data_IF_806113755480
#
_entry.id   IF_806113755480
#
_cell.length_a   1.000
_cell.length_b   1.000
_cell.length_c   1.000
_cell.angle_alpha   90.00
_cell.angle_beta   90.00
_cell.angle_gamma   90.00
#
_symmetry.space_group_name_H-M   'P 1'
#
loop_
_entity.id
_entity.type
_entity.pdbx_description
1 polymer ?
#
# COMPACT_ATOMS: atom_id res chain seq x y z
N UNK A 1 -2.17 11.56 8.83
CA UNK A 1 -3.32 10.76 8.22
C UNK A 1 -3.99 11.77 6.88
N UNK A 2 -3.82 10.42 6.20
CA UNK A 2 -4.53 11.49 4.72
C UNK A 2 -6.07 12.02 4.98
N UNK A 3 -6.37 13.05 4.42
CA UNK A 3 -7.95 13.31 4.73
C UNK A 3 -8.92 11.98 4.55
N UNK A 4 -8.95 11.38 3.77
CA UNK A 4 -9.69 10.42 3.36
C UNK A 4 -10.21 9.48 4.44
N UNK A 5 -9.21 9.40 5.83
CA UNK A 5 -9.90 8.33 6.82
C UNK A 5 -10.32 9.66 8.18
N UNK A 6 -11.45 9.09 9.06
CA UNK A 6 -11.82 9.69 10.25
C UNK A 6 -10.78 8.93 11.34
N UNK A 7 -10.67 9.68 12.10
CA UNK A 7 -10.04 9.30 13.30
C UNK A 7 -10.69 8.08 13.95
N UNK A 8 -12.07 8.12 13.79
CA UNK A 8 -12.54 6.77 14.17
C UNK A 8 -12.45 5.19 13.35
N UNK A 9 -12.16 5.51 11.67
CA UNK A 9 -11.85 4.82 11.37
C UNK A 9 -10.20 3.85 11.37
N UNK A 10 -9.25 5.06 11.72
CA UNK A 10 -7.68 4.30 11.72
C UNK A 10 -8.07 3.54 13.68
N UNK A 11 -8.88 3.87 14.41
CA UNK A 11 -8.78 3.50 15.89
C UNK A 11 -9.69 2.24 15.72
N UNK A 12 -10.49 2.46 14.44
CA UNK A 12 -11.59 0.48 14.12
C UNK A 12 -10.36 -0.38 13.81
N UNK A 13 -9.59 0.45 12.78
CA UNK A 13 -8.70 -0.75 12.61
C UNK A 13 -7.08 -1.10 13.10
N UNK A 14 -6.84 0.09 14.01
CA UNK A 14 -5.82 -0.29 15.25
C UNK A 14 -6.58 -1.43 16.20
N UNK A 15 -7.96 -1.61 16.65
CA UNK A 15 -8.46 -2.65 17.54
C UNK A 15 -8.13 -3.49 17.04
N UNK A 16 -8.33 -4.31 15.59
CA UNK A 16 -8.49 -4.85 14.56
C UNK A 16 -7.01 -5.48 14.13
N UNK A 17 -5.94 -4.44 14.06
CA UNK A 17 -4.65 -4.80 13.75
C UNK A 17 -3.74 -5.66 14.72
N UNK A 18 -4.49 -5.10 16.47
CA UNK A 18 -4.10 -5.24 17.57
C UNK A 18 -4.75 -6.75 17.92
N UNK A 19 -5.46 -6.95 17.79
CA UNK A 19 -6.85 -8.66 18.03
C UNK A 19 -6.33 -9.30 17.08
N UNK A 20 -6.27 -9.16 15.78
CA UNK A 20 -5.88 -10.13 14.91
C UNK A 20 -4.94 -10.44 13.80
N UNK A 21 -4.10 -9.63 14.04
CA UNK A 21 -3.18 -9.36 13.30
C UNK A 21 -1.51 -10.20 13.22
N UNK A 22 -1.89 -11.03 14.33
CA UNK A 22 -1.11 -11.93 15.05
C UNK A 22 -1.48 -13.58 14.34
N UNK A 23 -2.55 -13.78 14.79
CA UNK A 23 -3.23 -14.93 14.31
C UNK A 23 -3.42 -15.22 13.03
N UNK A 24 -2.81 -16.53 12.06
CA UNK A 24 -2.60 -16.87 10.80
C UNK A 24 -4.28 -17.25 10.27
N UNK A 25 -5.11 -17.50 11.09
CA UNK A 25 -6.20 -17.63 10.82
C UNK A 25 -7.10 -16.67 10.42
N UNK A 26 -6.42 -15.44 10.67
CA UNK A 26 -7.49 -13.98 10.64
C UNK A 26 -6.60 -13.36 9.35
N UNK A 27 -7.52 -12.75 8.11
CA UNK A 27 -7.66 -11.60 7.14
C UNK A 27 -8.10 -10.03 7.43
N UNK A 28 -7.08 -9.67 7.32
CA UNK A 28 -7.40 -7.61 7.04
C UNK A 28 -7.32 -7.59 5.82
N UNK A 29 -8.46 -7.43 5.31
CA UNK A 29 -8.96 -7.05 3.85
C UNK A 29 -9.84 -5.89 3.63
N UNK A 30 -8.98 -4.89 2.34
CA UNK A 30 -9.70 -3.37 1.95
C UNK A 30 -10.04 -3.74 0.56
N UNK A 31 -11.54 -3.65 0.30
CA UNK A 31 -12.14 -3.75 -0.60
C UNK A 31 -12.50 -2.57 -1.42
N UNK A 32 -12.41 -2.18 -2.59
CA UNK A 32 -12.73 -1.35 -3.53
C UNK A 32 -13.61 -1.39 -3.91
N UNK A 33 -15.29 -1.07 -3.77
CA UNK A 33 -16.09 -1.09 -4.47
C UNK A 33 -16.20 -0.56 -6.00
N UNK A 34 -16.95 -0.21 -6.82
CA UNK A 34 -17.12 -0.08 -8.24
C UNK A 34 -16.51 0.44 -8.96
N UNK A 35 -14.97 -0.69 -8.97
CA UNK A 35 -14.01 -0.49 -9.57
C UNK A 35 -14.43 -0.23 -11.44
N UNK A 36 -14.04 1.03 -12.35
CA UNK A 36 -14.55 0.38 -14.11
C UNK A 36 -12.64 -0.07 -14.20
N UNK A 37 -13.35 -0.87 -15.53
CA UNK A 37 -12.57 -1.50 -16.43
C UNK A 37 -11.20 -0.38 -16.29
N UNK A 38 -11.52 0.54 -17.07
CA UNK A 38 -10.24 2.08 -17.04
C UNK A 38 -9.70 2.04 -15.62
N UNK A 39 -10.01 2.21 -14.64
CA UNK A 39 -9.53 2.05 -13.14
C UNK A 39 -8.43 1.15 -13.15
N UNK A 40 -9.54 -0.26 -13.12
CA UNK A 40 -8.64 -1.29 -13.00
C UNK A 40 -7.33 -1.45 -13.51
N UNK A 41 -7.64 -1.51 -15.25
CA UNK A 41 -6.36 -1.27 -16.03
C UNK A 41 -5.30 -0.09 -15.50
N UNK A 42 -5.72 0.85 -15.47
CA UNK A 42 -4.51 2.09 -14.38
C UNK A 42 -4.03 1.81 -13.50
N UNK A 43 -4.65 0.85 -12.11
CA UNK A 43 -3.89 0.40 -11.26
C UNK A 43 -3.08 -1.05 -11.39
N UNK A 44 -3.24 -1.74 -12.60
CA UNK A 44 -2.97 -3.15 -12.67
C UNK A 44 -1.53 -2.72 -13.55
N UNK A 45 -1.82 -2.11 -14.75
CA UNK A 45 -0.39 -0.88 -15.28
C UNK A 45 0.68 -0.23 -14.15
N UNK A 46 0.24 0.66 -13.51
CA UNK A 46 0.60 0.71 -12.76
C UNK A 46 1.50 0.19 -11.40
N UNK A 47 1.15 -0.69 -10.89
CA UNK A 47 2.08 -1.73 -9.89
C UNK A 47 2.74 -2.48 -11.32
N UNK A 48 2.20 -3.27 -12.21
CA UNK A 48 3.32 -3.53 -12.68
C UNK A 48 4.37 -2.75 -13.57
N UNK A 49 4.38 -2.02 -13.39
CA UNK A 49 6.09 -0.95 -13.51
C UNK A 49 6.59 -1.11 -12.49
N UNK A 50 6.51 -1.46 -11.40
CA UNK A 50 6.85 -1.26 -10.03
C UNK A 50 7.96 -2.48 -9.68
N UNK A 51 9.34 -2.51 -10.06
CA UNK A 51 10.16 -3.52 -9.90
C UNK A 51 10.60 -3.96 -8.45
N UNK A 52 10.06 -3.61 -7.02
CA UNK A 52 10.32 -3.62 -5.64
C UNK A 52 9.07 -4.15 -5.03
N UNK A 53 8.51 -5.47 -5.89
CA UNK A 53 7.54 -7.18 -5.30
C UNK A 53 8.15 -7.80 -4.69
N UNK A 54 7.82 -8.63 -3.96
CA UNK A 54 8.94 -9.58 -3.07
C UNK A 54 8.09 -10.93 -3.80
N UNK A 55 7.65 -11.28 -4.60
CA UNK A 55 7.08 -12.12 -5.77
C UNK A 55 7.12 -11.47 -7.19
N UNK A 56 7.17 -12.36 -8.09
CA UNK A 56 6.78 -12.43 -9.64
C UNK A 56 5.28 -12.27 -10.17
N UNK A 57 4.55 -10.74 -9.77
CA UNK A 57 3.12 -10.91 -10.30
C UNK A 57 2.91 -11.37 -11.85
N UNK A 58 1.99 -12.62 -11.70
CA UNK A 58 1.49 -13.25 -13.00
C UNK A 58 -0.19 -13.18 -13.24
N UNK A 59 -0.63 -13.37 -14.27
CA UNK A 59 -1.92 -13.70 -14.19
C UNK A 59 -2.14 -15.37 -13.56
N UNK A 60 -3.19 -15.71 -12.53
CA UNK A 60 -3.04 -16.92 -11.93
C UNK A 60 -5.05 -16.95 -12.12
N UNK A 61 -5.41 -18.17 -13.34
CA UNK A 61 -7.18 -18.21 -13.53
C UNK A 61 -7.18 -19.56 -12.44
N UNK A 62 -8.45 -19.43 -11.67
CA UNK A 62 -8.92 -20.09 -10.91
C UNK A 62 -10.36 -19.77 -11.27
N UNK A 63 -11.13 -21.55 -10.46
CA UNK A 63 -12.77 -21.06 -10.34
C UNK A 63 -12.61 -21.50 -8.86
N UNK A 64 -13.85 -20.86 -8.60
CA UNK A 64 -14.35 -20.84 -6.95
C UNK A 64 -15.21 -21.84 -7.04
N UNK A 65 -15.60 -22.79 -6.41
CA UNK A 65 -17.40 -23.29 -6.31
C UNK A 65 -17.82 -22.64 -4.91
N UNK A 66 -18.57 -21.91 -5.09
CA UNK A 66 -19.27 -22.01 -3.80
C UNK A 66 -20.16 -22.75 -2.89
N UNK A 67 -20.26 -23.78 -2.20
CA UNK A 67 -21.38 -24.81 -1.72
C UNK A 67 -22.22 -23.62 -0.95
N UNK A 68 -23.34 -24.38 -0.94
CA UNK A 68 -24.31 -24.07 -0.43
C UNK A 68 -24.14 -24.27 1.18
N UNK A 69 -23.54 -25.22 1.80
CA UNK A 69 -23.24 -25.75 3.31
C UNK A 69 -21.84 -23.89 3.85
N UNK A 70 -21.60 -23.27 2.63
CA UNK A 70 -20.54 -22.53 3.16
C UNK A 70 -18.67 -22.71 2.67
N UNK A 71 -18.66 -23.78 2.10
CA UNK A 71 -17.69 -24.27 1.82
C UNK A 71 -17.01 -23.59 0.40
N UNK A 72 -16.06 -22.59 0.34
CA UNK A 72 -15.58 -22.48 -0.93
C UNK A 72 -14.51 -23.59 -1.85
N UNK A 73 -14.68 -24.28 -2.41
CA UNK A 73 -13.88 -25.11 -3.38
C UNK A 73 -13.22 -24.46 -4.50
N UNK A 74 -11.93 -24.42 -4.29
CA UNK A 74 -11.16 -23.71 -5.04
C UNK A 74 -9.86 -24.42 -6.55
N UNK A 75 -10.27 -24.00 -7.83
CA UNK A 75 -9.20 -25.32 -8.81
C UNK A 75 -8.75 -24.04 -9.41
N UNK A 76 -8.07 -24.33 -9.17
CA UNK A 76 -6.19 -23.73 -10.29
C UNK A 76 -6.02 -24.36 -11.43
N UNK A 77 -5.27 -23.83 -12.71
CA UNK A 77 -4.82 -24.09 -14.00
C UNK A 77 -4.19 -25.43 -13.92
N UNK A 78 -3.20 -26.07 -13.01
CA UNK A 78 -2.70 -26.82 -12.31
C UNK A 78 -3.21 -28.21 -11.71
N UNK A 79 -4.67 -27.77 -11.80
CA UNK A 79 -5.56 -29.57 -11.35
C UNK A 79 -5.64 -29.62 -9.96
N UNK A 80 -4.87 -28.31 -9.27
CA UNK A 80 -5.08 -28.46 -7.98
C UNK A 80 -6.37 -28.01 -7.22
N UNK A 81 -6.98 -28.83 -6.40
CA UNK A 81 -8.51 -28.42 -5.55
C UNK A 81 -7.71 -27.99 -3.82
N UNK A 82 -8.17 -26.94 -3.59
CA UNK A 82 -8.27 -26.64 -1.89
C UNK A 82 -9.96 -26.31 -1.56
N UNK A 83 -10.06 -27.07 -0.36
CA UNK A 83 -11.42 -26.40 0.45
C UNK A 83 -11.26 -25.43 2.04
N UNK A 84 -11.71 -24.40 1.51
CA UNK A 84 -12.08 -23.41 2.75
C UNK A 84 -13.17 -22.85 3.29
N UNK A 85 -13.26 -23.09 4.80
CA UNK A 85 -14.67 -22.15 5.03
C UNK A 85 -14.01 -20.43 5.26
N UNK A 86 -14.44 -19.86 4.79
CA UNK A 86 -14.39 -18.65 4.83
C UNK A 86 -15.91 -17.93 5.89
N UNK A 87 -15.29 -17.08 7.03
CA UNK A 87 -16.16 -16.73 8.03
C UNK A 87 -16.27 -15.15 8.30
N UNK A 88 -17.33 -14.22 7.76
CA UNK A 88 -16.86 -12.58 7.81
C UNK A 88 -16.83 -12.44 9.86
N UNK A 89 -16.30 -11.85 10.02
CA UNK A 89 -16.40 -11.40 11.62
C UNK A 89 -16.64 -9.94 11.79
N UNK A 90 -15.93 -8.84 10.86
CA UNK A 90 -16.15 -7.52 11.40
C UNK A 90 -15.96 -6.82 9.87
N UNK A 91 -17.08 -6.38 9.67
CA UNK A 91 -16.84 -5.15 8.35
C UNK A 91 -17.49 -3.48 8.45
N UNK A 92 -16.92 -2.68 8.57
CA UNK A 92 -16.75 -1.58 8.01
C UNK A 92 -16.90 -0.59 6.83
N UNK A 93 -17.56 -0.11 6.25
CA UNK A 93 -17.60 0.90 5.01
C UNK A 93 -17.43 1.92 5.29
N UNK A 94 -16.19 2.66 4.56
CA UNK A 94 -16.04 3.52 4.99
C UNK A 94 -16.03 4.39 3.43
N UNK A 95 -16.76 5.45 3.27
CA UNK A 95 -17.23 6.22 2.16
C UNK A 95 -15.98 7.56 2.38
N UNK A 96 -15.45 7.55 1.32
CA UNK A 96 -14.38 8.45 0.87
C UNK A 96 -14.75 9.54 -0.13
N UNK A 97 -14.36 10.55 -0.09
CA UNK A 97 -15.03 11.37 -1.04
C UNK A 97 -15.57 11.03 -2.48
N UNK A 98 -14.84 9.96 -3.24
CA UNK A 98 -14.99 9.17 -4.44
C UNK A 98 -15.64 7.66 -4.28
N UNK A 99 -15.35 6.96 -3.40
CA UNK A 99 -16.26 5.89 -3.36
C UNK A 99 -15.78 4.85 -2.31
N UNK A 100 -16.82 4.07 -1.86
CA UNK A 100 -16.38 3.20 -0.74
C UNK A 100 -15.74 2.04 -1.03
N UNK A 101 -14.79 2.27 0.71
CA UNK A 101 -13.91 1.04 0.57
C UNK A 101 -14.23 0.13 1.93
N UNK A 102 -14.69 -0.88 1.91
CA UNK A 102 -15.28 -1.55 2.72
C UNK A 102 -13.91 -2.41 3.16
N UNK A 103 -13.47 -2.28 4.88
CA UNK A 103 -12.78 -3.19 5.66
C UNK A 103 -13.06 -4.01 6.13
N UNK A 104 -12.28 -5.33 5.68
CA UNK A 104 -13.24 -6.39 6.43
C UNK A 104 -12.28 -7.37 7.14
N UNK A 105 -12.37 -8.21 8.71
CA UNK A 105 -11.99 -8.87 9.21
C UNK A 105 -12.83 -10.43 9.09
N UNK A 106 -11.88 -11.59 8.37
CA UNK A 106 -12.34 -12.79 7.66
C UNK A 106 -11.44 -13.81 8.47
N UNK A 107 -11.91 -15.01 8.81
CA UNK A 107 -11.09 -16.16 9.38
C UNK A 107 -11.10 -17.33 8.07
N UNK A 108 -10.34 -17.83 7.44
CA UNK A 108 -10.05 -18.81 6.88
C UNK A 108 -9.76 -20.05 6.82
N UNK A 109 -10.64 -21.10 7.22
CA UNK A 109 -10.11 -22.39 7.65
C UNK A 109 -9.93 -23.77 6.81
N UNK A 110 -9.32 -24.37 7.02
CA UNK A 110 -9.10 -25.75 6.18
C UNK A 110 -10.59 -26.72 5.71
N UNK A 111 -11.33 -26.81 5.30
CA UNK A 111 -12.20 -27.79 4.97
C UNK A 111 -12.16 -28.71 4.44
N UNK A 112 -12.94 -30.29 4.62
CA UNK A 112 -12.71 -31.34 3.70
C UNK A 112 -13.96 -30.91 2.59
N UNK A 113 -13.13 -31.99 1.88
CA UNK A 113 -14.09 -32.24 0.41
C UNK A 113 -15.76 -32.26 0.55
N UNK A 114 -16.50 -31.34 -0.24
CA UNK A 114 -18.04 -30.60 0.07
C UNK A 114 -18.85 -31.59 -0.93
N UNK A 115 -19.35 -32.46 -0.59
CA UNK A 115 -20.48 -32.93 -1.96
C UNK A 115 -21.74 -32.02 -1.92
N UNK A 116 -22.32 -31.13 -1.39
CA UNK A 116 -23.47 -30.25 -1.34
C UNK A 116 -23.61 -29.59 -3.01
N UNK A 117 -24.52 -29.38 -3.22
CA UNK A 117 -24.59 -28.80 -4.21
C UNK A 117 -23.64 -27.41 -4.56
N UNK A 118 -23.23 -26.86 -5.57
CA UNK A 118 -22.85 -25.39 -6.00
C UNK A 118 -23.71 -24.58 -5.71
N UNK A 119 -23.76 -23.63 -5.18
CA UNK A 119 -24.71 -22.15 -5.21
C UNK A 119 -23.91 -21.21 -6.34
N UNK A 120 -22.69 -21.21 -6.30
CA UNK A 120 -22.09 -19.59 -7.03
C UNK A 120 -20.85 -20.38 -7.65
N UNK A 121 -20.72 -19.89 -9.16
CA UNK A 121 -19.43 -20.06 -9.47
C UNK A 121 -19.01 -19.21 -9.92
N UNK A 122 -17.73 -18.74 -9.87
CA UNK A 122 -16.55 -17.49 -9.69
C UNK A 122 -15.70 -17.72 -10.40
N UNK A 123 -15.49 -17.58 -11.72
CA UNK A 123 -14.36 -17.50 -12.80
C UNK A 123 -13.29 -16.36 -12.60
N UNK A 124 -11.78 -16.42 -12.24
CA UNK A 124 -11.27 -15.22 -11.81
C UNK A 124 -9.76 -15.91 -12.66
N UNK A 125 -9.55 -14.16 -12.89
CA UNK A 125 -8.27 -14.10 -12.84
C UNK A 125 -8.03 -12.95 -12.61
N UNK A 126 -6.68 -13.52 -11.61
CA UNK A 126 -6.02 -12.63 -10.64
C UNK A 126 -4.55 -12.45 -10.81
N UNK A 127 -4.00 -10.85 -10.78
CA UNK A 127 -2.70 -10.62 -10.08
C UNK A 127 -2.62 -10.18 -9.21
N UNK A 128 -1.54 -11.03 -8.31
CA UNK A 128 -0.90 -10.38 -6.91
C UNK A 128 0.28 -10.00 -6.90
N UNK A 129 0.17 -9.28 -6.09
CA UNK A 129 1.38 -8.00 -5.75
C UNK A 129 1.93 -8.59 -4.77
N UNK A 130 3.06 -8.74 -3.99
CA UNK A 130 3.33 -8.87 -2.65
C UNK A 130 4.10 -7.77 -2.41
N UNK A 131 4.06 -6.63 -1.58
CA UNK A 131 4.99 -5.52 -0.74
C UNK A 131 5.70 -6.16 0.24
N UNK A 132 6.65 -6.88 0.43
CA UNK A 132 8.08 -6.84 1.43
C UNK A 132 6.99 -8.10 2.46
N UNK A 133 6.27 -8.92 1.82
CA UNK A 133 5.56 -9.42 2.72
C UNK A 133 4.71 -9.88 3.88
N UNK A 134 4.29 -8.20 3.42
CA UNK A 134 3.57 -7.68 4.31
C UNK A 134 2.09 -7.01 4.43
N UNK A 135 1.94 -7.14 2.72
CA UNK A 135 0.34 -6.52 2.23
C UNK A 135 0.93 -6.96 0.88
N UNK A 136 -0.62 -7.66 0.40
CA UNK A 136 -1.04 -7.97 -0.72
C UNK A 136 -1.85 -7.14 -1.39
N UNK A 137 -1.34 -6.76 -2.72
CA UNK A 137 -2.75 -6.33 -3.30
C UNK A 137 -2.95 -6.97 -4.55
N UNK A 138 -4.31 -7.35 -4.40
CA UNK A 138 -5.16 -8.83 -5.56
C UNK A 138 -5.66 -7.84 -6.33
N UNK A 139 -5.61 -7.93 -7.77
CA UNK A 139 -6.26 -7.23 -8.79
C UNK A 139 -7.06 -8.97 -9.72
N UNK A 140 -8.30 -8.61 -9.60
CA UNK A 140 -9.13 -9.84 -9.87
C UNK A 140 -9.96 -9.59 -10.85
N UNK A 141 -9.92 -9.55 -12.39
CA UNK A 141 -10.91 -9.68 -12.99
C UNK A 141 -11.79 -11.14 -12.81
N UNK A 142 -13.45 -11.20 -12.28
CA UNK A 142 -14.52 -11.76 -12.04
C UNK A 142 -15.46 -11.97 -13.23
N UNK A 143 -15.81 -12.94 -13.79
CA UNK A 143 -17.83 -13.50 -13.86
C UNK A 143 -17.92 -14.16 -13.04
N UNK A 144 -18.92 -14.39 -12.60
CA UNK A 144 -20.17 -15.01 -11.88
C UNK A 144 -21.49 -15.31 -11.73
N UNK A 145 -21.88 -16.39 -11.63
CA UNK A 145 -23.10 -16.90 -12.11
C UNK A 145 -23.55 -17.82 -10.99
N UNK A 146 -25.12 -18.32 -10.88
CA UNK A 146 -25.32 -19.48 -9.74
C UNK A 146 -25.64 -20.70 -10.56
N UNK A 147 -24.78 -20.75 -11.75
CA UNK A 147 -24.51 -22.41 -12.24
C UNK A 147 -23.01 -21.92 -13.39
N UNK A 148 -22.27 -22.99 -13.73
CA UNK A 148 -21.38 -22.71 -14.80
C UNK A 148 -21.68 -21.86 -16.00
N UNK A 149 -22.21 -22.49 -16.55
CA UNK A 149 -22.86 -21.36 -18.05
C UNK A 149 -23.27 -20.16 -17.91
N UNK A 150 -23.88 -19.77 -16.97
CA UNK A 150 -24.37 -18.79 -16.40
C UNK A 150 -23.08 -17.78 -16.22
N UNK A 151 -22.12 -18.63 -15.11
CA UNK A 151 -20.91 -17.48 -14.65
C UNK A 151 -20.16 -17.13 -15.93
N UNK A 152 -20.08 -18.19 -16.87
CA UNK A 152 -19.06 -17.97 -18.19
C UNK A 152 -19.70 -17.05 -19.05
N UNK A 153 -20.90 -16.72 -19.08
CA UNK A 153 -21.83 -15.89 -19.81
C UNK A 153 -21.92 -14.19 -19.42
N UNK A 154 -21.59 -14.34 -18.11
CA UNK A 154 -22.04 -13.28 -17.40
C UNK A 154 -20.78 -12.28 -17.72
N UNK A 155 -21.43 -10.78 -17.29
CA UNK A 155 -20.82 -9.70 -17.48
C UNK A 155 -19.38 -9.92 -17.12
N UNK A 156 -17.61 -9.18 -17.23
CA UNK A 156 -17.08 -9.19 -16.40
C UNK A 156 -16.69 -7.92 -15.17
N UNK A 157 -16.66 -8.89 -14.52
CA UNK A 157 -16.51 -7.67 -13.23
C UNK A 157 -14.88 -7.73 -12.31
N UNK A 158 -14.34 -6.24 -11.82
CA UNK A 158 -13.54 -5.83 -11.13
C UNK A 158 -13.30 -5.80 -10.36
N UNK A 159 -12.64 -6.19 -9.58
CA UNK A 159 -11.99 -6.68 -7.79
C UNK A 159 -10.69 -6.18 -7.70
N UNK A 160 -10.19 -5.32 -6.47
CA UNK A 160 -9.06 -4.69 -6.43
C UNK A 160 -9.24 -4.48 -4.86
N UNK A 161 -8.37 -5.84 -4.12
CA UNK A 161 -8.18 -5.71 -2.82
C UNK A 161 -7.11 -5.26 -2.44
N UNK A 162 -6.88 -5.21 -0.95
CA UNK A 162 -5.50 -5.11 -0.20
C UNK A 162 -5.55 -6.26 0.97
N UNK A 163 -4.65 -6.94 1.41
CA UNK A 163 -4.56 -7.72 1.83
C UNK A 163 -3.48 -7.90 2.62
N UNK A 164 -3.67 -7.99 4.59
CA UNK A 164 -2.56 -7.72 5.14
C UNK A 164 -2.43 -9.43 5.30
N UNK A 165 -0.84 -9.74 5.33
CA UNK A 165 -0.59 -11.31 4.89
C UNK A 165 0.37 -11.41 5.76
N UNK A 166 1.44 -10.34 6.46
CA UNK A 166 2.50 -10.04 7.09
C UNK A 166 2.72 -10.93 8.82
N UNK A 167 2.68 -12.57 8.78
CA UNK A 167 2.61 -13.78 9.88
C UNK A 167 4.09 -14.19 9.79
N UNK A 168 4.91 -13.95 8.66
CA UNK A 168 6.66 -13.64 8.85
C UNK A 168 7.35 -13.13 9.69
N UNK A 169 7.15 -12.16 10.24
CA UNK A 169 7.95 -10.80 11.07
C UNK A 169 7.71 -11.08 12.28
N UNK A 170 8.89 -10.62 12.63
CA UNK A 170 8.85 -10.77 14.50
C UNK A 170 7.93 -9.94 14.98
N UNK A 171 7.87 -10.16 16.62
CA UNK A 171 7.10 -9.75 17.29
C UNK A 171 7.32 -8.42 17.59
N UNK A 172 7.54 -7.53 16.95
CA UNK A 172 8.51 -6.18 17.27
C UNK A 172 7.23 -5.00 16.31
N UNK A 173 7.02 -5.46 15.24
CA UNK A 173 6.17 -4.36 14.56
C UNK A 173 4.42 -4.02 15.11
N UNK A 174 4.53 -2.81 15.72
CA UNK A 174 3.89 -2.40 16.53
C UNK A 174 2.43 -1.87 15.50
N UNK A 175 1.11 -2.67 16.24
CA UNK A 175 -0.29 -2.31 15.55
C UNK A 175 -0.55 -0.98 14.75
N UNK A 176 -0.57 0.12 15.22
CA UNK A 176 -0.36 1.44 14.81
C UNK A 176 0.57 1.35 13.79
N UNK A 177 1.79 0.95 13.40
CA UNK A 177 2.56 0.90 12.10
C UNK A 177 1.96 0.46 11.19
N UNK A 178 1.45 -0.66 11.66
CA UNK A 178 0.67 -1.76 10.40
C UNK A 178 -0.68 -1.22 9.73
N UNK A 179 -1.62 -0.49 10.81
CA UNK A 179 -2.80 0.66 10.59
C UNK A 179 -2.26 1.69 9.31
N UNK A 180 -1.15 2.75 9.50
CA UNK A 180 -1.28 3.88 9.07
C UNK A 180 -0.32 3.08 7.48
N UNK A 181 0.42 1.94 7.47
CA UNK A 181 0.78 1.46 6.34
C UNK A 181 -0.39 0.79 5.56
N UNK A 182 -1.19 0.40 6.40
CA UNK A 182 -2.45 -0.25 5.49
C UNK A 182 -3.30 1.27 4.43
N UNK A 183 -3.59 2.09 5.57
CA UNK A 183 -4.38 2.96 4.88
C UNK A 183 -3.72 3.95 3.97
N UNK A 184 -2.39 3.82 4.13
CA UNK A 184 -1.31 4.77 3.24
C UNK A 184 -1.83 3.91 1.96
N UNK A 185 -1.80 2.50 2.08
CA UNK A 185 -1.69 1.74 0.71
C UNK A 185 -3.46 2.06 0.12
N UNK A 186 -4.34 1.90 0.60
CA UNK A 186 -5.44 2.09 0.60
C UNK A 186 -5.79 3.36 -0.29
N UNK A 187 -5.21 4.49 0.34
CA UNK A 187 -4.87 5.99 -0.06
C UNK A 187 -4.52 5.88 -1.87
N UNK A 188 -3.19 5.20 -1.43
CA UNK A 188 -2.28 5.28 -2.70
C UNK A 188 -3.38 4.85 -4.05
N UNK A 189 -4.12 3.42 -3.59
CA UNK A 189 -5.27 3.01 -4.95
C UNK A 189 -6.56 3.98 -5.09
N UNK A 190 -6.99 4.26 -4.26
CA UNK A 190 -7.92 5.62 -4.38
C UNK A 190 -7.15 6.58 -5.31
N UNK A 191 -5.96 6.99 -4.84
CA UNK A 191 -5.46 8.30 -6.02
C UNK A 191 -5.20 7.84 -7.48
N UNK A 192 -4.72 6.48 -7.51
CA UNK A 192 -4.63 5.80 -8.57
C UNK A 192 -6.23 5.71 -9.31
N UNK A 193 -7.12 5.42 -9.34
CA UNK A 193 -8.38 5.45 -9.03
C UNK A 193 -8.91 6.92 -9.49
N UNK A 194 -8.71 7.80 -8.83
CA UNK A 194 -9.33 9.11 -9.42
C UNK A 194 -8.60 9.68 -10.54
N UNK A 195 -7.45 9.10 -10.84
CA UNK A 195 -6.82 10.30 -11.86
C UNK A 195 -6.25 9.20 -12.82
N UNK A 196 -7.29 8.40 -13.77
CA UNK A 196 -6.44 6.91 -14.65
C UNK A 196 -6.02 7.69 -15.65
N UNK A 197 -5.22 9.16 -15.87
CA UNK A 197 -4.90 9.61 -16.63
C UNK A 197 -3.19 9.19 -16.64
N UNK A 198 -2.74 8.82 -18.43
CA UNK A 198 -1.17 8.51 -18.27
C UNK A 198 -0.33 9.18 -17.16
N UNK A 199 0.13 8.63 -16.19
CA UNK A 199 1.68 9.41 -15.52
C UNK A 199 2.29 9.77 -16.53
N UNK A 200 2.67 11.52 -17.08
CA UNK A 200 3.62 11.46 -17.49
C UNK A 200 4.77 11.22 -16.21
N UNK A 201 5.47 11.29 -17.21
CA UNK A 201 7.26 10.34 -16.51
C UNK A 201 7.70 11.39 -16.06
N UNK A 202 8.14 10.96 -14.60
CA UNK A 202 8.39 11.89 -13.51
C UNK A 202 9.71 11.97 -14.05
N UNK A 203 10.36 13.41 -14.24
CA UNK A 203 11.50 14.12 -14.49
C UNK A 203 12.52 13.29 -13.33
N UNK A 204 13.40 12.46 -13.74
CA UNK A 204 14.42 12.01 -13.10
C UNK A 204 15.18 13.65 -12.95
N UNK A 205 16.05 13.51 -11.49
CA UNK A 205 17.49 14.54 -11.87
C UNK A 205 17.93 13.91 -12.94
N UNK A 206 18.11 15.41 -13.72
CA UNK A 206 19.33 15.44 -15.01
C UNK A 206 20.85 14.31 -14.40
N UNK A 207 21.41 13.41 -15.22
CA UNK A 207 21.98 12.89 -14.73
C UNK A 207 23.11 14.13 -14.56
N UNK A 208 24.12 14.52 -13.07
CA UNK A 208 25.02 15.08 -13.24
C UNK A 208 25.41 16.05 -12.02
N UNK A 209 24.37 16.98 -11.76
CA UNK A 209 24.42 17.93 -10.58
C UNK A 209 24.53 18.17 -9.30
N UNK A 210 23.69 16.69 -8.50
CA UNK A 210 23.54 16.90 -7.35
C UNK A 210 23.11 15.16 -7.33
N UNK A 211 24.21 14.22 -6.04
CA UNK A 211 24.08 13.07 -5.39
C UNK A 211 23.88 13.27 -4.25
N UNK A 212 22.88 12.26 -3.63
CA UNK A 212 22.44 12.03 -1.96
C UNK A 212 23.72 12.11 -1.34
N UNK A 213 23.56 12.83 -0.58
CA UNK A 213 24.75 13.21 0.64
C UNK A 213 25.11 14.60 -0.05
N UNK A 214 25.47 15.26 -0.79
CA UNK A 214 25.50 16.79 -1.14
C UNK A 214 25.18 17.82 -0.30
N UNK A 215 26.15 18.19 0.04
CA UNK A 215 25.84 19.63 1.18
C UNK A 215 25.26 21.15 0.01
N UNK A 216 24.37 21.77 0.23
CA UNK A 216 23.64 22.59 -0.83
C UNK A 216 23.19 24.10 0.11
N UNK A 217 23.15 25.14 -0.48
CA UNK A 217 22.57 26.47 -0.34
C UNK A 217 21.50 26.68 -0.58
N UNK A 218 20.18 27.17 0.21
CA UNK A 218 18.61 27.87 -0.09
C UNK A 218 19.15 29.16 -0.20
N UNK A 219 18.58 29.42 -1.89
CA UNK A 219 18.71 30.85 -2.10
C UNK A 219 17.94 31.60 -1.67
N UNK A 220 18.52 32.95 -0.60
CA UNK A 220 17.77 34.05 0.21
C UNK A 220 16.34 34.44 -0.65
N UNK A 221 15.52 34.88 0.31
CA UNK A 221 13.89 34.35 0.09
C UNK A 221 13.11 33.31 -0.12
N UNK A 222 13.54 32.32 -0.12
CA UNK A 222 13.18 31.01 -0.29
C UNK A 222 11.86 30.31 0.75
N UNK A 223 11.13 30.64 1.34
CA UNK A 223 10.46 30.44 2.29
C UNK A 223 9.64 28.84 2.69
N UNK A 224 10.63 28.34 3.51
CA UNK A 224 10.25 27.25 3.59
C UNK A 224 10.10 26.77 5.24
N UNK A 225 8.58 26.13 4.96
CA UNK A 225 7.55 25.66 6.19
C UNK A 225 8.45 24.75 6.96
N UNK A 226 8.72 24.32 7.80
CA UNK A 226 9.08 24.02 8.87
C UNK A 226 7.72 23.36 9.31
N UNK A 227 7.17 22.05 9.51
CA UNK A 227 6.03 21.62 9.83
C UNK A 227 6.77 20.77 11.05
N UNK A 228 6.08 20.83 12.04
CA UNK A 228 6.55 19.97 13.30
C UNK A 228 5.99 18.91 12.71
N UNK A 229 7.24 17.69 13.54
CA UNK A 229 6.41 16.12 13.35
C UNK A 229 5.26 15.96 14.08
N UNK A 230 3.89 15.73 13.54
CA UNK A 230 2.67 15.92 13.84
C UNK A 230 2.77 15.55 15.05
N UNK A 231 1.56 16.44 16.17
CA UNK A 231 0.99 16.58 17.32
C UNK A 231 1.36 15.23 18.56
N UNK A 232 2.16 15.83 19.49
CA UNK A 232 2.21 15.39 20.58
C UNK A 232 2.96 14.08 21.21
N UNK A 233 4.24 14.28 20.11
CA UNK A 233 5.15 12.67 19.90
C UNK A 233 6.59 12.85 19.96
N UNK A 234 6.73 12.68 21.10
CA UNK A 234 8.72 12.81 21.33
C UNK A 234 9.64 12.88 20.05
N UNK A 235 10.88 13.66 20.02
CA UNK A 235 11.54 13.37 18.95
C UNK A 235 11.77 12.10 18.09
N UNK A 236 11.18 11.68 16.65
CA UNK A 236 11.53 10.15 16.44
C UNK A 236 12.58 9.50 16.50
N UNK A 237 12.78 8.62 17.27
CA UNK A 237 13.83 7.50 17.92
C UNK A 237 14.29 6.72 17.10
N UNK A 238 13.91 6.86 15.83
CA UNK A 238 13.95 4.91 15.18
C UNK A 238 14.20 6.07 13.15
N UNK A 239 14.11 4.53 13.04
CA UNK A 239 13.97 4.47 11.53
C UNK A 239 12.67 4.99 10.78
N UNK A 240 13.35 5.87 9.48
CA UNK A 240 11.56 6.16 8.91
C UNK A 240 11.28 5.25 8.09
N UNK A 241 10.23 4.77 8.08
CA UNK A 241 9.93 3.50 6.72
C UNK A 241 10.21 3.99 5.36
N UNK A 242 10.87 3.08 4.41
CA UNK A 242 11.59 3.28 3.32
C UNK A 242 10.48 3.14 2.04
N UNK A 243 9.24 3.01 2.76
CA UNK A 243 7.68 3.10 1.84
C UNK A 243 7.51 3.89 2.16
N UNK A 244 7.49 5.35 3.19
CA UNK A 244 7.57 6.95 3.23
C UNK A 244 8.38 7.26 2.46
N UNK A 245 9.50 7.53 2.62
CA UNK A 245 10.89 8.17 1.75
C UNK A 245 10.71 7.62 0.31
N UNK A 246 10.49 6.54 -0.45
CA UNK A 246 9.79 6.38 -1.53
C UNK A 246 8.91 6.76 -2.23
N UNK A 247 8.36 7.73 -1.40
CA UNK A 247 6.83 8.13 -1.91
C UNK A 247 6.85 9.60 -2.19
N UNK A 248 7.60 9.92 -1.40
CA UNK A 248 7.73 11.97 -0.99
C UNK A 248 8.69 12.54 -1.95
N UNK A 249 7.79 13.94 -1.74
CA UNK A 249 9.09 14.09 -3.18
C UNK A 249 9.67 15.02 -2.70
N UNK A 250 10.25 14.81 -0.96
CA UNK A 250 11.10 15.69 -0.44
C UNK A 250 12.39 15.47 -0.65
N UNK A 251 13.29 16.53 -0.43
CA UNK A 251 15.01 16.67 0.10
C UNK A 251 14.71 16.99 1.47
N UNK A 252 15.40 15.65 2.57
CA UNK A 252 15.89 15.86 3.72
C UNK A 252 17.12 16.64 3.67
N UNK A 253 16.70 17.84 4.55
CA UNK A 253 18.11 17.95 4.91
C UNK A 253 18.09 18.22 6.90
N UNK A 254 18.94 17.69 6.65
CA UNK A 254 19.34 18.22 8.44
C UNK A 254 20.17 19.56 8.58
N UNK A 255 19.34 20.35 9.47
CA UNK A 255 20.38 21.64 9.86
C UNK A 255 21.26 21.27 10.76
N UNK A 256 22.65 21.44 10.87
CA UNK A 256 24.05 21.25 11.65
C UNK A 256 23.65 22.48 12.80
N UNK A 257 23.08 22.57 13.78
CA UNK A 257 22.56 24.18 14.30
C UNK A 257 24.24 25.10 14.62
N UNK A 258 25.08 24.26 14.41
CA UNK A 258 26.71 25.21 14.56
C UNK A 258 26.93 25.70 13.47
N UNK A 259 26.58 25.46 12.24
CA UNK A 259 26.79 26.07 11.07
C UNK A 259 25.55 26.30 9.91
N UNK A 260 24.48 25.97 10.33
CA UNK A 260 23.28 26.20 9.24
C UNK A 260 23.03 25.65 7.95
N UNK A 261 23.74 24.65 7.79
CA UNK A 261 23.96 23.36 6.73
C UNK A 261 22.76 22.61 6.61
N UNK A 262 22.55 22.74 4.96
CA UNK A 262 21.30 21.63 4.66
C UNK A 262 22.19 20.42 3.57
N UNK A 263 21.56 19.31 3.79
CA UNK A 263 22.10 18.29 2.86
C UNK A 263 20.62 17.54 1.98
N UNK A 264 20.70 16.78 1.13
CA UNK A 264 20.37 16.06 0.68
C UNK A 264 20.12 14.48 0.66
N UNK A 265 19.08 14.13 1.10
CA UNK A 265 18.99 12.38 0.95
C UNK A 265 17.52 12.45 0.83
N UNK A 266 17.55 10.95 0.29
CA UNK A 266 16.61 10.11 -0.31
C UNK A 266 16.14 9.47 0.83
N UNK A 267 16.39 9.02 1.67
CA UNK A 267 16.30 8.18 2.62
C UNK A 267 16.68 8.30 3.94
N UNK A 268 15.85 7.98 5.43
CA UNK A 268 16.03 8.41 6.72
C UNK A 268 17.15 7.14 7.06
N UNK A 269 18.17 7.10 6.72
CA UNK A 269 19.37 6.72 7.71
C UNK A 269 20.45 6.97 7.54
N UNK A 270 20.94 7.10 8.91
CA UNK A 270 22.12 7.06 9.45
C UNK A 270 23.56 7.53 8.84
N UNK A 271 23.48 9.25 8.92
CA UNK A 271 24.56 9.82 9.04
C UNK A 271 25.56 9.54 10.53
N UNK A 272 26.60 8.82 10.16
CA UNK A 272 27.25 8.70 11.34
C UNK A 272 26.99 8.17 12.64
N UNK A 273 26.25 7.90 13.27
CA UNK A 273 26.08 6.75 14.45
C UNK A 273 25.70 8.07 15.08
N UNK A 274 25.22 9.34 15.28
CA UNK A 274 24.33 10.79 15.67
C UNK A 274 22.99 10.43 15.70
N UNK A 275 22.54 10.46 16.65
CA UNK A 275 21.32 11.20 16.44
C UNK A 275 20.83 12.72 16.05
N UNK A 276 20.36 13.03 15.13
CA UNK A 276 20.10 14.42 14.76
C UNK A 276 18.88 14.45 15.01
N UNK A 277 18.24 15.85 15.27
CA UNK A 277 16.69 16.46 15.09
C UNK A 277 16.72 16.58 13.61
N UNK A 278 15.31 15.64 13.46
CA UNK A 278 15.16 15.29 11.61
C UNK A 278 13.93 16.93 11.51
N UNK A 279 14.49 17.63 10.68
CA UNK A 279 13.56 18.98 10.58
C UNK A 279 13.01 18.24 8.71
N UNK A 280 11.81 18.48 8.60
CA UNK A 280 11.66 18.07 7.25
C UNK A 280 10.98 19.50 6.73
N UNK A 281 11.27 19.70 5.30
CA UNK A 281 10.65 20.86 4.27
C UNK A 281 9.55 20.55 3.35
N UNK A 282 8.20 21.37 3.85
CA UNK A 282 7.23 21.05 2.63
C UNK A 282 7.44 21.70 1.82
N UNK A 283 7.55 21.30 0.16
CA UNK A 283 7.49 21.86 -0.90
C UNK A 283 8.11 21.27 -2.10
N UNK A 284 7.78 21.65 -3.49
CA UNK A 284 9.00 21.81 -4.43
C UNK A 284 9.98 22.71 -4.62
N UNK A 285 11.25 22.16 -4.16
CA UNK A 285 12.33 23.10 -4.25
C UNK A 285 12.64 22.99 -5.79
N UNK A 286 12.76 24.46 -6.30
CA UNK A 286 12.97 23.71 -7.96
C UNK A 286 14.73 23.77 -7.84
N UNK A 287 14.91 23.35 -8.64
CA UNK A 287 17.02 22.89 -8.85
C UNK A 287 17.41 24.26 -8.75
N UNK A 288 16.67 25.28 -9.67
CA UNK A 288 17.50 26.68 -9.20
C UNK A 288 17.39 27.74 -8.21
N UNK A 289 17.15 27.14 -7.22
CA UNK A 289 16.81 27.08 -5.68
C UNK A 289 17.65 26.75 -4.49
N UNK A 290 18.15 25.67 -5.33
CA UNK A 290 19.44 25.20 -4.47
C UNK A 290 20.58 25.18 -5.46
N UNK A 291 21.71 26.05 -4.90
CA UNK A 291 23.50 25.74 -4.96
C UNK A 291 23.78 24.94 -4.74
N UNK A 292 24.84 24.07 -5.17
CA UNK A 292 25.64 22.93 -4.97
C UNK A 292 27.07 24.05 -4.15
N UNK A 293 27.20 23.29 -2.81
CA UNK A 293 28.40 23.97 -2.84
C UNK A 293 29.66 23.07 -3.33
N UNK A 294 30.03 23.99 -4.21
CA UNK A 294 31.56 23.79 -4.83
C UNK A 294 32.32 23.79 -3.79
N UNK A 295 33.24 22.96 -3.14
CA UNK A 295 34.23 22.64 -2.14
C UNK A 295 35.59 23.94 -2.72
N UNK A 296 35.22 25.43 -2.22
CA UNK A 296 37.06 26.35 -2.52
C UNK A 296 37.82 25.17 -2.28
N UNK A 297 37.97 25.07 -2.93
CA UNK A 297 39.72 24.77 -2.89
C UNK A 297 40.65 25.24 -2.02
N UNK A 298 40.46 24.59 -0.63
CA UNK A 298 41.75 25.08 0.43
C UNK A 298 42.82 26.42 0.15
#
# INVERSE_FOLDING_TARGET
MTDEFSHDDRTCLLQWFSQYAANDRFEIEARFRDVTELGFNHVLSTLSRASTWSNAPAPVDTIDLMHVSGVRETYDAAGGSHFLRKAQHLCRDVMTSERVVRFAVASEEPAAKDSSPVRMFRFKQRVTFEHKGTFKFELTRVRQGDSEAAARAAELWHEIEIEYCGQKRSTATQPAYLVDSFLMKVSDVLRLLKNPAPIAKRPRLAPGELQEGTPVTLQPGTEVKLLPSGYGTLPFEGEMPAELSAQTRWVFSHKEPATGHAFIMNLPVSLFGKAYPLYYFFGRVPASAVEAKTNAAS
#
